data_IF_462491887525
#
_entry.id   IF_462491887525
#
_cell.length_a   1.000
_cell.length_b   1.000
_cell.length_c   1.000
_cell.angle_alpha   90.00
_cell.angle_beta   90.00
_cell.angle_gamma   90.00
#
_symmetry.space_group_name_H-M   'P 1'
#
loop_
_entity.id
_entity.type
_entity.pdbx_description
1 polymer ?
#
# COMPACT_ATOMS: atom_id res chain seq x y z
N UNK A 1 31.33 -23.02 -25.99
CA UNK A 1 30.36 -22.13 -25.19
C UNK A 1 31.07 -21.69 -24.65
N UNK A 2 30.75 -20.50 -24.70
CA UNK A 2 31.11 -18.93 -24.28
C UNK A 2 30.84 -18.82 -23.17
N UNK A 3 31.17 -18.07 -21.83
CA UNK A 3 30.92 -17.59 -20.64
C UNK A 3 29.32 -16.82 -20.94
N UNK A 4 28.26 -16.47 -19.95
CA UNK A 4 27.29 -16.37 -20.34
C UNK A 4 27.31 -15.22 -18.97
N UNK A 5 27.48 -13.96 -19.66
CA UNK A 5 27.94 -12.82 -18.66
C UNK A 5 26.54 -12.18 -18.16
N UNK A 6 26.50 -12.54 -16.98
CA UNK A 6 25.08 -11.76 -16.44
C UNK A 6 25.56 -11.03 -15.62
N UNK A 7 24.26 -9.74 -16.37
CA UNK A 7 24.24 -8.27 -15.71
C UNK A 7 23.22 -8.66 -14.89
N UNK A 8 23.54 -7.66 -13.40
CA UNK A 8 22.43 -7.88 -12.37
C UNK A 8 21.90 -6.26 -13.00
N UNK A 9 20.15 -6.43 -12.67
CA UNK A 9 19.30 -5.83 -12.91
C UNK A 9 19.30 -5.21 -11.51
N UNK A 10 19.18 -4.02 -11.65
CA UNK A 10 18.56 -2.79 -10.25
C UNK A 10 17.24 -2.65 -10.41
N UNK A 11 16.02 -2.60 -9.68
CA UNK A 11 14.70 -2.18 -9.63
C UNK A 11 14.77 -1.15 -8.72
N UNK A 12 14.06 -0.39 -8.78
CA UNK A 12 13.72 1.45 -8.26
C UNK A 12 12.21 0.77 -7.53
N UNK A 13 11.79 0.60 -6.35
CA UNK A 13 10.80 0.95 -5.58
C UNK A 13 10.94 2.03 -5.08
N UNK A 14 9.75 3.07 -4.98
CA UNK A 14 9.45 3.66 -3.66
C UNK A 14 8.87 2.90 -2.70
N UNK A 15 8.82 3.18 -1.52
CA UNK A 15 7.90 2.25 -0.71
C UNK A 15 6.75 2.99 0.03
N UNK A 16 6.88 4.50 -0.41
CA UNK A 16 5.79 5.22 -0.07
C UNK A 16 4.61 5.11 -1.33
N UNK A 17 4.61 4.42 -2.51
CA UNK A 17 3.56 4.32 -3.55
C UNK A 17 2.98 2.89 -2.89
N UNK A 18 3.33 1.91 -2.12
CA UNK A 18 3.01 0.73 -1.41
C UNK A 18 1.63 0.35 -0.90
N UNK A 19 0.72 0.07 -1.33
CA UNK A 19 -0.82 0.34 -0.36
C UNK A 19 -1.04 -1.27 0.17
N UNK A 20 -0.55 -1.67 1.16
CA UNK A 20 -0.91 -3.06 1.66
C UNK A 20 -2.78 -3.43 1.51
N UNK A 21 -2.90 -4.53 1.47
CA UNK A 21 -4.55 -5.03 1.17
C UNK A 21 -4.42 -5.72 2.11
N UNK A 22 -4.94 -5.48 3.60
CA UNK A 22 -6.26 -6.13 4.71
C UNK A 22 -7.30 -6.31 3.94
N UNK A 23 -8.22 -7.48 4.27
CA UNK A 23 -9.13 -8.06 3.74
C UNK A 23 -10.02 -7.27 2.91
N UNK A 24 -9.07 -7.13 1.81
CA UNK A 24 -9.39 -6.77 0.68
C UNK A 24 -9.84 -4.27 0.37
N UNK A 25 -9.03 -4.04 1.57
CA UNK A 25 -9.18 -2.82 1.95
C UNK A 25 -7.59 -2.23 1.24
N UNK A 26 -7.13 -1.04 1.00
CA UNK A 26 -6.17 -0.72 0.57
C UNK A 26 -5.96 0.42 1.53
N UNK A 27 -4.79 -0.05 2.15
CA UNK A 27 -4.36 0.97 3.20
C UNK A 27 -3.15 1.69 3.22
N UNK A 28 -2.91 3.08 4.05
CA UNK A 28 -1.66 3.33 3.85
C UNK A 28 -0.69 3.27 4.90
N UNK A 29 0.85 2.53 5.08
CA UNK A 29 1.25 2.26 5.85
C UNK A 29 2.68 3.38 5.55
N UNK A 30 3.94 3.72 6.92
CA UNK A 30 5.06 4.14 6.48
C UNK A 30 6.01 2.76 6.79
N UNK A 31 6.49 2.77 5.18
CA UNK A 31 7.37 2.14 5.24
C UNK A 31 8.71 1.87 5.25
N UNK A 32 9.74 2.11 5.45
CA UNK A 32 11.48 2.44 5.51
C UNK A 32 11.86 1.51 4.24
N UNK A 33 11.32 0.59 3.54
CA UNK A 33 11.40 -0.48 2.71
C UNK A 33 10.38 -1.31 1.99
N UNK A 34 10.96 -2.16 1.47
CA UNK A 34 10.39 -3.38 1.06
C UNK A 34 10.07 -4.13 2.31
N UNK A 35 9.18 -4.76 3.20
CA UNK A 35 9.10 -5.42 3.94
C UNK A 35 9.04 -7.03 3.64
N UNK A 36 9.69 -8.02 4.52
CA UNK A 36 9.73 -9.10 3.71
C UNK A 36 8.79 -9.66 4.14
N UNK A 37 8.67 -11.09 3.48
CA UNK A 37 7.63 -12.03 3.58
C UNK A 37 7.31 -12.89 4.82
N UNK A 38 6.59 -12.35 5.25
CA UNK A 38 6.15 -13.11 6.96
C UNK A 38 6.67 -12.01 7.97
N UNK A 39 7.28 -10.70 7.75
CA UNK A 39 7.15 -9.56 8.68
C UNK A 39 5.97 -8.93 8.73
N UNK A 40 5.44 -8.21 9.98
CA UNK A 40 4.78 -7.54 10.69
C UNK A 40 4.21 -5.97 10.09
N UNK A 41 3.57 -5.69 9.18
CA UNK A 41 3.15 -4.33 9.19
C UNK A 41 2.22 -3.71 9.53
N UNK A 42 2.02 -2.76 10.51
CA UNK A 42 1.21 -2.19 10.78
C UNK A 42 1.15 -0.94 9.91
N UNK A 43 -0.67 -0.57 9.60
CA UNK A 43 -0.76 0.54 8.68
C UNK A 43 -0.95 1.81 9.66
N UNK A 44 -1.28 2.58 8.71
CA UNK A 44 -1.34 4.29 9.50
C UNK A 44 -2.99 4.10 10.48
N UNK A 45 -3.56 3.39 10.02
CA UNK A 45 -5.22 2.90 10.79
C UNK A 45 -5.00 2.14 12.05
N UNK A 46 -4.61 1.56 12.10
CA UNK A 46 -3.60 0.74 13.73
C UNK A 46 -4.37 -0.45 13.21
N UNK A 47 -4.59 -1.05 11.90
CA UNK A 47 -4.75 -2.36 11.56
C UNK A 47 -3.25 -2.83 11.13
N UNK A 48 -3.30 -4.18 11.86
CA UNK A 48 -1.47 -4.87 11.60
C UNK A 48 -2.29 -6.00 10.19
N UNK A 49 -0.85 -6.47 9.58
CA UNK A 49 -1.14 -7.49 8.93
C UNK A 49 0.05 -8.19 8.55
N UNK A 50 0.29 -9.47 8.38
CA UNK A 50 1.64 -10.19 7.56
C UNK A 50 1.68 -10.06 6.26
N UNK A 51 3.06 -9.32 6.16
CA UNK A 51 3.24 -9.35 4.42
C UNK A 51 3.52 -10.48 3.55
N UNK A 52 2.91 -10.33 2.64
CA UNK A 52 2.38 -11.68 1.84
C UNK A 52 2.90 -10.99 0.08
N UNK A 53 3.40 -11.17 -0.70
CA UNK A 53 3.73 -11.14 -1.75
C UNK A 53 3.07 -12.21 -2.73
N UNK A 54 1.79 -11.88 -3.77
CA UNK A 54 0.64 -12.67 -4.70
C UNK A 54 1.24 -12.50 -6.29
N UNK A 55 1.03 -13.21 -7.06
CA UNK A 55 1.21 -12.77 -8.32
C UNK A 55 -0.08 -12.13 -8.90
N UNK A 56 -0.01 -11.27 -9.72
CA UNK A 56 -1.23 -10.16 -10.20
C UNK A 56 -2.21 -11.46 -10.91
N UNK A 57 -1.92 -12.54 -10.85
CA UNK A 57 -2.86 -13.54 -11.69
C UNK A 57 -3.99 -13.41 -10.56
N UNK A 58 -3.58 -14.03 -9.45
CA UNK A 58 -4.11 -14.22 -8.29
C UNK A 58 -5.31 -13.12 -7.87
N UNK A 59 -4.71 -11.63 -8.06
CA UNK A 59 -5.69 -10.51 -7.86
C UNK A 59 -6.65 -10.33 -8.71
N UNK A 60 -6.69 -10.99 -9.44
CA UNK A 60 -8.31 -10.75 -10.75
C UNK A 60 -9.50 -12.20 -10.46
N UNK A 61 -9.39 -11.98 -9.07
CA UNK A 61 -10.11 -13.38 -8.56
C UNK A 61 -10.40 -12.45 -7.23
N UNK A 62 -10.45 -11.52 -7.20
CA UNK A 62 -10.82 -9.98 -5.92
C UNK A 62 -11.40 -8.39 -6.61
N UNK A 63 -12.36 -8.74 -6.16
CA UNK A 63 -13.32 -7.22 -6.21
C UNK A 63 -11.73 -5.93 -5.92
N UNK A 64 -11.99 -5.49 -7.35
CA UNK A 64 -10.98 -3.86 -6.72
C UNK A 64 -11.42 -3.62 -5.13
N UNK A 65 -10.25 -3.08 -4.62
CA UNK A 65 -10.29 -3.03 -3.55
C UNK A 65 -10.13 -1.38 -3.10
N UNK A 66 -11.36 -1.20 -2.10
CA UNK A 66 -11.16 -0.03 -1.66
C UNK A 66 -10.20 0.72 -0.58
N UNK A 67 -10.18 2.02 -0.86
CA UNK A 67 -9.35 2.65 0.19
C UNK A 67 -10.14 2.26 1.30
N UNK A 68 -9.41 2.37 2.55
CA UNK A 68 -9.47 2.81 3.82
C UNK A 68 -9.76 3.99 4.46
N UNK A 69 -10.67 4.56 4.57
CA UNK A 69 -11.33 5.67 4.58
C UNK A 69 -10.49 6.31 6.01
N UNK A 70 -10.30 6.03 6.76
CA UNK A 70 -9.41 6.16 8.21
C UNK A 70 -7.83 6.31 7.66
N UNK A 71 -7.67 5.68 7.08
CA UNK A 71 -5.99 6.27 6.44
C UNK A 71 -5.97 7.22 5.36
N UNK A 72 -7.31 7.08 4.71
CA UNK A 72 -7.27 8.68 3.87
C UNK A 72 -7.76 9.95 4.43
N UNK A 73 -8.14 9.88 5.54
CA UNK A 73 -8.60 10.92 6.30
C UNK A 73 -6.97 11.46 7.11
N UNK A 74 -6.11 10.17 7.54
CA UNK A 74 -4.92 10.88 8.16
C UNK A 74 -3.64 11.19 7.24
N UNK A 75 -3.60 10.83 5.63
CA UNK A 75 -3.11 11.72 4.38
C UNK A 75 -3.51 12.91 4.29
N UNK A 76 -4.94 12.70 3.97
CA UNK A 76 -5.43 14.35 3.67
C UNK A 76 -5.40 15.44 5.03
N UNK A 77 -5.31 15.09 6.38
CA UNK A 77 -4.56 15.79 7.31
C UNK A 77 -3.33 16.29 7.24
N UNK A 78 -2.53 15.64 7.24
CA UNK A 78 -0.92 15.13 7.14
C UNK A 78 -0.78 16.25 5.96
N UNK A 79 -1.51 16.09 4.77
CA UNK A 79 -1.26 16.85 3.34
C UNK A 79 -1.98 18.49 3.87
N UNK A 80 -3.25 18.73 4.51
CA UNK A 80 -4.06 19.96 4.62
C UNK A 80 -5.15 19.71 3.55
N UNK A 81 -5.06 18.78 3.41
CA UNK A 81 -6.53 18.81 2.28
C UNK A 81 -7.36 18.42 2.99
N UNK A 82 -8.99 19.09 3.01
CA UNK A 82 -10.19 18.96 3.78
C UNK A 82 -10.68 17.46 3.71
N UNK A 83 -11.01 17.00 4.81
CA UNK A 83 -11.64 16.08 4.62
C UNK A 83 -12.96 15.71 3.49
N UNK A 84 -12.98 14.83 2.99
CA UNK A 84 -14.79 15.22 1.83
C UNK A 84 -15.84 15.31 2.19
N UNK A 85 -15.98 15.12 4.01
CA UNK A 85 -17.33 15.69 4.92
C UNK A 85 -17.30 16.91 4.95
N UNK A 86 -16.26 17.71 4.86
CA UNK A 86 -16.58 18.93 4.96
C UNK A 86 -17.28 20.31 3.20
N UNK A 87 -18.03 19.02 2.60
CA UNK A 87 -18.48 19.43 1.70
C UNK A 87 -19.77 19.55 1.07
N UNK A 88 -20.74 19.31 2.19
CA UNK A 88 -21.87 19.35 2.32
C UNK A 88 -21.86 20.08 3.54
N UNK A 89 -22.33 21.51 4.05
CA UNK A 89 -22.14 22.27 4.90
C UNK A 89 -22.47 23.83 4.80
N UNK A 90 -23.13 24.19 3.74
CA UNK A 90 -23.58 25.47 3.48
C UNK A 90 -25.09 25.34 2.41
N UNK A 91 -26.66 25.21 3.74
CA UNK A 91 -27.83 25.54 3.24
C UNK A 91 -27.42 27.11 3.53
#
# INVERSE_FOLDING_TARGET
>A
MGPSVMTAAVIYIDPLMIHPVVDGVWHHARLDGIPDPGEEVTMLCGVTGVAAFLPLSQRRHRTIPRQCERCDAIIRHQRGIPLRQNRIGRN
#
